data_IF_658031193991
#
_entry.id   IF_658031193991
#
_cell.length_a   1.000
_cell.length_b   1.000
_cell.length_c   1.000
_cell.angle_alpha   90.00
_cell.angle_beta   90.00
_cell.angle_gamma   90.00
#
_symmetry.space_group_name_H-M   'P 1'
#
loop_
_entity.id
_entity.type
_entity.pdbx_description
1 polymer ?
#
# COMPACT_ATOMS: atom_id res chain seq x y z
N UNK A 1 13.60 33.10 15.59
CA UNK A 1 13.49 32.48 16.88
C UNK A 1 13.23 30.71 16.99
N UNK A 2 11.70 31.00 16.14
CA UNK A 2 11.56 29.53 15.80
C UNK A 2 12.30 28.94 14.75
N UNK A 3 12.95 28.96 14.05
CA UNK A 3 13.51 28.33 12.93
C UNK A 3 15.03 28.10 13.53
N UNK A 4 15.88 28.35 14.80
CA UNK A 4 16.30 28.01 15.56
C UNK A 4 16.51 26.88 16.53
N UNK A 5 15.03 26.63 16.59
CA UNK A 5 14.51 25.45 17.56
C UNK A 5 14.34 24.55 16.52
N UNK A 6 14.14 24.45 15.58
CA UNK A 6 13.85 23.61 14.10
C UNK A 6 14.87 22.75 13.58
N UNK A 7 15.71 23.69 13.79
CA UNK A 7 17.67 22.97 13.47
C UNK A 7 17.94 22.79 14.90
N UNK A 8 17.90 22.99 15.98
CA UNK A 8 18.41 21.93 16.98
C UNK A 8 17.78 20.86 17.07
N UNK A 9 16.45 20.22 16.55
CA UNK A 9 16.18 18.81 16.97
C UNK A 9 16.58 17.93 15.45
N UNK A 10 16.63 18.79 14.62
CA UNK A 10 17.52 17.98 13.34
C UNK A 10 18.53 17.02 14.06
N UNK A 11 19.24 17.17 15.02
CA UNK A 11 20.61 16.58 15.12
C UNK A 11 20.53 15.32 15.95
N UNK A 12 19.09 15.12 16.14
CA UNK A 12 18.74 13.48 16.81
C UNK A 12 18.61 12.86 15.66
N UNK A 13 19.16 11.81 15.33
CA UNK A 13 19.75 10.72 14.47
C UNK A 13 17.88 9.75 14.21
N UNK A 14 17.33 10.32 13.73
CA UNK A 14 15.47 10.41 13.60
C UNK A 14 15.81 8.54 12.74
N UNK A 15 15.67 7.63 12.92
CA UNK A 15 15.76 6.34 12.48
C UNK A 15 14.99 6.61 11.00
N UNK A 16 15.54 6.05 10.20
CA UNK A 16 15.59 5.99 8.81
C UNK A 16 14.11 5.30 8.30
N UNK A 17 13.49 4.64 9.29
CA UNK A 17 11.83 3.93 9.02
C UNK A 17 10.82 5.07 9.85
N UNK A 18 9.71 5.03 8.65
CA UNK A 18 8.29 5.68 9.25
C UNK A 18 7.78 4.64 9.06
N UNK A 19 6.78 4.65 10.16
CA UNK A 19 5.54 3.78 10.34
C UNK A 19 3.95 4.72 10.23
N UNK A 20 3.31 4.40 9.66
CA UNK A 20 1.84 5.21 9.21
C UNK A 20 0.69 4.17 9.54
N UNK A 21 0.15 4.56 10.58
CA UNK A 21 -0.82 3.84 11.44
C UNK A 21 -1.87 4.74 11.59
N UNK A 22 -3.17 3.95 11.01
CA UNK A 22 -4.67 4.80 11.11
C UNK A 22 -4.99 4.48 11.74
N UNK A 23 -5.87 5.41 13.20
CA UNK A 23 -6.00 5.11 14.45
C UNK A 23 -7.70 5.54 14.74
N UNK A 24 -8.34 5.39 13.00
CA UNK A 24 -9.38 6.18 13.26
C UNK A 24 -10.25 4.59 11.73
N UNK A 25 -11.82 5.33 11.61
CA UNK A 25 -12.70 4.51 10.83
C UNK A 25 -12.18 4.00 9.21
N UNK A 26 -10.64 4.30 8.92
CA UNK A 26 -10.65 3.84 7.84
C UNK A 26 -10.16 5.23 6.81
N UNK A 27 -10.97 6.30 7.05
CA UNK A 27 -11.24 7.45 6.11
C UNK A 27 -10.30 8.36 6.14
N UNK A 28 -9.48 8.55 7.21
CA UNK A 28 -9.03 9.79 7.69
C UNK A 28 -7.30 10.59 6.28
N UNK A 29 -7.88 9.52 5.14
CA UNK A 29 -6.63 10.19 4.48
C UNK A 29 -5.04 10.15 4.21
N UNK A 30 -5.36 8.41 5.04
CA UNK A 30 -3.74 8.07 4.94
C UNK A 30 -2.37 8.32 4.23
N UNK A 31 -3.41 7.63 2.69
CA UNK A 31 -2.83 7.90 1.82
C UNK A 31 -2.04 8.78 0.93
N UNK A 32 -2.94 10.02 1.26
CA UNK A 32 -1.87 11.26 1.14
C UNK A 32 -0.55 11.21 1.80
N UNK A 33 -0.76 11.10 3.03
CA UNK A 33 0.60 11.21 3.69
C UNK A 33 1.62 10.13 3.53
N UNK A 34 1.09 8.90 3.39
CA UNK A 34 1.53 7.78 2.54
C UNK A 34 2.84 8.22 1.72
N UNK A 35 1.97 9.03 0.35
CA UNK A 35 2.25 9.19 -1.18
C UNK A 35 3.36 10.25 -0.88
N UNK A 36 3.16 10.94 0.16
CA UNK A 36 3.88 12.43 0.47
C UNK A 36 5.65 11.99 0.49
N UNK A 37 5.43 11.18 1.65
CA UNK A 37 6.75 10.29 2.40
C UNK A 37 7.24 9.55 1.49
N UNK A 38 6.16 8.64 0.19
CA UNK A 38 7.02 7.90 -0.44
C UNK A 38 8.37 8.51 -1.14
N UNK A 39 8.08 10.09 -1.61
CA UNK A 39 8.91 10.89 -2.58
C UNK A 39 10.63 10.25 -2.13
N UNK A 40 10.67 10.04 -0.61
CA UNK A 40 12.04 10.17 -0.13
C UNK A 40 12.17 8.50 0.09
N UNK A 41 11.47 8.18 0.57
CA UNK A 41 11.60 6.56 0.39
C UNK A 41 12.43 5.73 -0.43
N UNK A 42 12.79 4.68 -0.19
CA UNK A 42 14.01 3.52 -0.70
C UNK A 42 12.76 2.10 -0.80
N UNK A 43 11.76 2.00 -0.03
CA UNK A 43 11.07 0.92 -0.09
C UNK A 43 9.95 1.23 1.13
N UNK A 44 8.44 0.86 0.78
CA UNK A 44 7.53 1.35 0.33
C UNK A 44 6.58 -0.08 1.25
N UNK A 45 6.69 -0.18 2.51
CA UNK A 45 6.28 -1.42 2.65
C UNK A 45 4.59 -1.61 2.75
N UNK A 46 3.61 -2.17 2.61
CA UNK A 46 2.45 -2.60 2.91
C UNK A 46 2.45 -4.12 4.03
N UNK A 47 1.90 -3.84 5.15
CA UNK A 47 2.21 -4.67 6.24
C UNK A 47 0.93 -5.51 6.64
N UNK A 48 0.12 -4.79 6.12
CA UNK A 48 -1.42 -5.49 6.91
C UNK A 48 -2.74 -4.97 5.96
N UNK A 49 -3.57 -5.61 6.08
CA UNK A 49 -4.71 -5.38 5.48
C UNK A 49 -5.39 -6.14 4.26
N UNK A 50 -6.09 -6.10 2.93
CA UNK A 50 -6.60 -6.82 2.17
C UNK A 50 -6.81 -5.79 0.96
N UNK A 51 -7.47 -6.43 -0.29
CA UNK A 51 -8.00 -5.62 -1.05
C UNK A 51 -9.58 -5.07 -1.29
N UNK A 52 -9.81 -4.64 -0.27
CA UNK A 52 -11.19 -4.13 0.13
C UNK A 52 -11.34 -2.82 -0.01
N UNK A 53 -10.67 -1.97 0.50
CA UNK A 53 -10.36 -0.13 0.04
C UNK A 53 -9.37 -0.20 -1.03
N UNK A 54 -10.02 1.04 -1.74
CA UNK A 54 -8.80 1.29 -2.61
C UNK A 54 -8.26 2.77 -2.37
N UNK A 55 -7.13 2.61 -2.70
CA UNK A 55 -6.62 4.06 -2.81
C UNK A 55 -5.81 4.65 -3.82
N UNK A 56 -6.80 6.21 -4.03
CA UNK A 56 -6.60 7.04 -5.40
C UNK A 56 -5.55 7.94 -5.12
N UNK A 57 -4.52 7.86 -6.12
CA UNK A 57 -3.73 8.83 -6.37
C UNK A 57 -3.60 9.11 -7.55
N UNK A 58 -2.65 10.66 -7.48
CA UNK A 58 -2.86 11.28 -9.07
C UNK A 58 -1.45 11.56 -9.24
N UNK A 59 -0.81 11.44 -10.28
CA UNK A 59 0.64 11.09 -10.67
C UNK A 59 0.52 12.00 -11.71
N UNK A 60 1.17 12.99 -12.10
CA UNK A 60 1.46 13.62 -13.43
C UNK A 60 -0.24 13.65 -14.38
N UNK A 61 -1.22 14.33 -13.39
CA UNK A 61 -2.47 14.50 -13.61
C UNK A 61 -3.16 12.95 -13.87
N UNK A 62 -2.44 12.02 -13.88
CA UNK A 62 -3.48 10.34 -14.07
C UNK A 62 -3.95 9.92 -12.92
N UNK A 63 -4.79 9.39 -13.01
CA UNK A 63 -5.47 9.04 -11.64
C UNK A 63 -5.52 7.97 -11.99
N UNK A 64 -4.93 6.97 -10.71
CA UNK A 64 -4.87 5.67 -10.20
C UNK A 64 -5.33 5.30 -9.13
N UNK A 65 -5.81 3.98 -9.17
CA UNK A 65 -6.03 3.28 -7.67
C UNK A 65 -5.71 2.15 -7.31
N UNK A 66 -5.01 2.25 -6.41
CA UNK A 66 -4.32 0.80 -6.36
C UNK A 66 -5.00 0.54 -4.72
N UNK A 67 -4.92 -1.28 -4.90
CA UNK A 67 -5.85 -1.92 -3.70
C UNK A 67 -4.86 -2.54 -3.09
N UNK A 68 -4.25 -3.41 -3.64
CA UNK A 68 -3.31 -4.40 -2.73
C UNK A 68 -1.34 -3.30 -2.84
N UNK A 69 -0.98 -3.17 -3.98
CA UNK A 69 0.30 -2.95 -4.72
C UNK A 69 0.13 -1.56 -4.03
N UNK A 70 1.34 -1.19 -2.54
CA UNK A 70 2.11 -0.69 -2.49
C UNK A 70 1.79 0.99 -3.48
N UNK A 71 1.70 2.22 -2.67
CA UNK A 71 2.10 3.26 -3.44
C UNK A 71 3.15 3.64 -4.82
N UNK A 72 4.34 3.38 -3.97
CA UNK A 72 5.52 3.35 -4.20
C UNK A 72 5.98 2.82 -5.88
N UNK A 73 4.99 1.96 -6.05
CA UNK A 73 4.69 1.36 -7.12
C UNK A 73 5.28 2.69 -8.28
N UNK A 74 4.41 3.20 -8.29
CA UNK A 74 4.36 4.35 -9.11
C UNK A 74 5.57 5.53 -9.41
N UNK A 75 6.54 5.41 -8.29
CA UNK A 75 7.61 5.97 -8.27
C UNK A 75 9.36 4.99 -8.95
N UNK A 76 9.70 5.53 -9.56
CA UNK A 76 10.89 4.76 -10.71
C UNK A 76 11.82 4.45 -9.59
N UNK A 77 12.23 4.97 -8.49
CA UNK A 77 13.65 4.37 -7.73
C UNK A 77 12.36 3.74 -6.26
N UNK A 78 11.69 3.40 -6.31
CA UNK A 78 10.95 2.80 -4.63
C UNK A 78 10.98 1.47 -5.10
N UNK A 79 11.01 0.39 -4.38
CA UNK A 79 11.20 -0.41 -4.42
C UNK A 79 9.62 -1.16 -3.65
N UNK A 80 8.70 -1.21 -3.77
CA UNK A 80 7.35 -1.90 -2.99
C UNK A 80 7.23 -3.13 -2.52
N UNK A 81 6.61 -2.92 -1.53
CA UNK A 81 7.21 -4.32 -0.97
C UNK A 81 5.57 -4.82 -0.15
N UNK A 82 4.64 -6.29 -0.59
CA UNK A 82 3.62 -6.53 0.07
C UNK A 82 3.83 -7.69 1.34
N UNK A 83 3.86 -7.03 2.85
CA UNK A 83 4.36 -7.89 4.05
C UNK A 83 3.22 -8.79 3.97
N UNK A 84 3.89 -9.56 4.80
CA UNK A 84 2.97 -11.00 5.66
C UNK A 84 1.87 -11.08 6.30
N UNK A 85 1.62 -9.49 6.96
CA UNK A 85 0.13 -9.25 7.35
C UNK A 85 -1.02 -9.02 6.32
N UNK A 86 -0.67 -9.06 4.87
CA UNK A 86 -1.41 -8.34 4.04
C UNK A 86 -2.45 -10.09 3.81
N UNK A 87 -3.61 -9.65 4.34
CA UNK A 87 -4.34 -11.12 2.98
C UNK A 87 -4.52 -10.89 1.59
N UNK A 88 -3.61 -11.88 1.25
CA UNK A 88 -3.78 -11.81 -0.45
C UNK A 88 -4.60 -12.33 -1.45
N UNK A 89 -5.65 -11.77 -2.21
CA UNK A 89 -5.93 -12.39 -3.49
C UNK A 89 -5.12 -12.35 -4.69
N UNK A 90 -4.49 -13.70 -5.52
CA UNK A 90 -3.97 -13.54 -6.40
C UNK A 90 -4.50 -13.38 -7.50
N UNK A 91 -5.59 -13.38 -7.68
CA UNK A 91 -6.61 -12.90 -8.80
C UNK A 91 -6.31 -11.17 -8.72
N UNK A 92 -6.86 -10.27 -7.81
CA UNK A 92 -6.91 -9.36 -7.63
C UNK A 92 -5.66 -8.68 -8.00
N UNK A 93 -4.32 -9.21 -7.26
CA UNK A 93 -3.26 -8.76 -7.48
C UNK A 93 -2.54 -8.84 -9.02
N UNK A 94 -2.87 -9.98 -9.64
CA UNK A 94 -2.90 -10.19 -10.97
C UNK A 94 -3.67 -8.98 -11.77
N UNK A 95 -4.98 -8.59 -11.30
CA UNK A 95 -5.52 -7.93 -12.46
C UNK A 95 -5.13 -6.13 -11.91
N UNK A 96 -4.47 -6.26 -10.89
CA UNK A 96 -3.94 -4.88 -10.68
C UNK A 96 -2.83 -4.97 -11.20
N UNK A 97 -1.57 -5.75 -11.29
CA UNK A 97 -0.48 -5.69 -12.01
C UNK A 97 -0.33 -5.46 -13.22
N UNK A 98 -1.18 -6.22 -13.79
CA UNK A 98 -1.68 -6.17 -15.31
C UNK A 98 -2.25 -4.82 -15.87
N UNK A 99 -3.48 -4.13 -15.27
CA UNK A 99 -3.41 -2.72 -15.17
C UNK A 99 -2.16 -1.30 -15.45
N UNK A 100 -1.63 -1.95 -14.56
CA UNK A 100 -0.01 -1.10 -14.10
C UNK A 100 0.72 -0.84 -15.23
N UNK A 101 1.41 -2.86 -15.18
CA UNK A 101 2.22 -2.88 -16.76
C UNK A 101 1.48 -2.61 -17.90
N UNK A 102 0.28 -2.33 -18.49
CA UNK A 102 -0.16 -2.08 -19.45
C UNK A 102 -0.27 -0.57 -19.95
N UNK A 103 0.29 0.23 -18.64
CA UNK A 103 0.32 1.85 -18.35
C UNK A 103 2.07 1.74 -18.70
N UNK A 104 2.90 0.38 -18.46
CA UNK A 104 4.26 0.60 -18.86
C UNK A 104 4.99 1.21 -17.22
N UNK A 105 4.49 0.37 -16.37
CA UNK A 105 4.76 0.51 -15.25
C UNK A 105 5.61 -1.23 -14.91
N UNK A 106 6.57 -0.94 -14.37
CA UNK A 106 8.01 -2.47 -14.58
C UNK A 106 7.56 -2.98 -13.32
N UNK A 107 6.09 -3.28 -13.02
CA UNK A 107 5.96 -3.84 -11.33
C UNK A 107 6.56 -5.36 -11.23
N UNK A 108 6.76 -5.83 -11.86
CA UNK A 108 7.71 -7.32 -11.72
C UNK A 108 8.86 -7.17 -11.05
N UNK A 109 9.61 -5.57 -11.63
CA UNK A 109 10.73 -5.67 -11.20
C UNK A 109 11.09 -4.32 -10.06
N UNK A 110 10.19 -4.19 -9.33
CA UNK A 110 9.85 -3.62 -8.12
C UNK A 110 8.74 -3.46 -7.43
N UNK A 111 7.88 -4.71 -7.19
CA UNK A 111 7.38 -5.65 -6.01
C UNK A 111 7.75 -6.91 -5.88
N UNK A 112 8.10 -6.18 -4.47
CA UNK A 112 8.20 -7.89 -3.71
C UNK A 112 7.06 -8.03 -2.69
N UNK A 113 7.30 -9.57 -2.70
CA UNK A 113 5.80 -10.35 -2.30
C UNK A 113 6.15 -11.16 -1.28
N UNK A 114 5.95 -11.31 0.10
CA UNK A 114 6.25 -12.07 1.41
C UNK A 114 5.52 -13.33 0.94
N UNK A 115 6.66 -14.58 0.73
CA UNK A 115 5.69 -15.92 1.17
C UNK A 115 5.08 -16.52 1.97
N UNK A 116 4.76 -15.72 3.14
CA UNK A 116 4.31 -15.76 3.99
C UNK A 116 2.67 -15.27 4.14
N UNK A 117 2.37 -14.59 2.97
CA UNK A 117 0.70 -13.80 2.92
C UNK A 117 0.10 -14.60 2.74
N UNK A 118 -0.91 -14.90 4.02
CA UNK A 118 -2.67 -15.74 3.84
C UNK A 118 -2.90 -15.56 2.44
N UNK A 119 -3.50 -16.40 1.86
CA UNK A 119 -4.26 -16.49 0.32
C UNK A 119 -5.82 -16.51 0.60
N UNK A 120 -6.77 -15.83 -0.45
CA UNK A 120 -8.07 -15.77 -0.73
C UNK A 120 -8.00 -16.39 -1.50
N UNK A 121 -8.31 -17.81 -1.49
CA UNK A 121 -9.25 -18.73 -2.50
C UNK A 121 -10.31 -18.59 -2.72
N UNK A 122 -10.64 -19.28 -4.28
CA UNK A 122 -12.40 -18.65 -4.76
C UNK A 122 -13.44 -19.48 -3.78
N UNK A 123 -12.88 -20.61 -2.92
CA UNK A 123 -13.68 -21.46 -1.78
C UNK A 123 -13.65 -20.38 -0.49
N UNK A 124 -13.36 -19.60 -0.51
CA UNK A 124 -12.99 -18.46 0.74
C UNK A 124 -14.03 -17.93 0.75
N UNK A 125 -14.35 -16.99 -0.73
CA UNK A 125 -14.81 -16.07 -1.19
C UNK A 125 -16.68 -16.76 -0.98
N UNK A 126 -16.71 -18.24 -1.67
CA UNK A 126 -17.87 -19.01 -1.67
C UNK A 126 -18.72 -19.01 0.14
N UNK A 127 -17.84 -19.18 1.19
CA UNK A 127 -18.29 -19.65 2.18
C UNK A 127 -18.66 -18.24 3.10
N UNK A 128 -18.51 -17.31 2.34
CA UNK A 128 -18.26 -15.74 3.08
C UNK A 128 -19.60 -15.49 2.50
N UNK A 129 -19.92 -15.39 1.55
CA UNK A 129 -21.27 -15.32 0.69
C UNK A 129 -22.57 -16.16 1.44
N UNK A 130 -22.43 -17.43 1.56
CA UNK A 130 -23.11 -18.32 2.08
C UNK A 130 -23.31 -17.81 3.69
N UNK A 131 -22.36 -17.67 4.59
CA UNK A 131 -22.60 -16.91 6.09
C UNK A 131 -23.29 -15.57 5.58
N UNK A 132 -23.13 -14.74 5.29
CA UNK A 132 -23.48 -13.28 4.90
C UNK A 132 -25.34 -13.26 4.38
N UNK A 133 -25.89 -14.49 3.80
CA UNK A 133 -27.01 -14.84 3.25
C UNK A 133 -28.22 -15.67 4.84
N UNK A 134 -27.42 -16.09 5.55
CA UNK A 134 -28.00 -16.20 6.97
C UNK A 134 -27.98 -15.51 8.09
N UNK A 135 -27.53 -14.23 7.76
CA UNK A 135 -27.56 -13.51 8.86
C UNK A 135 -28.82 -12.54 8.57
N UNK A 136 -29.95 -12.75 9.81
CA UNK A 136 -31.01 -11.36 9.91
C UNK A 136 -30.28 -10.50 10.37
#
# INVERSE_FOLDING_TARGET
MVESIFKQSVILKMGKNVVVLGTQWGDEGKGKIVDLLTERAKFVVRYQGGHNAGHTLVINGEKTVLHLIPSGILRDNVTSIIGNGVVLSPAALMKEMKGLEDRGIPVRERLLLSEACPLILDYHVALDVERSVGIP
#
